data_IF_372036378987
#
_entry.id   IF_372036378987
#
_cell.length_a   1.000
_cell.length_b   1.000
_cell.length_c   1.000
_cell.angle_alpha   90.00
_cell.angle_beta   90.00
_cell.angle_gamma   90.00
#
_symmetry.space_group_name_H-M   'P 1'
#
loop_
_entity.id
_entity.type
_entity.pdbx_description
1 polymer ?
#
# COMPACT_ATOMS: atom_id res chain seq x y z
N UNK A 1 -14.52 -3.82 8.96
CA UNK A 1 -13.46 -2.52 8.32
C UNK A 1 -13.95 -1.25 9.26
N UNK A 2 -13.95 -0.51 9.86
CA UNK A 2 -14.14 0.36 10.34
C UNK A 2 -14.68 1.35 8.56
N UNK A 3 -15.76 1.60 8.61
CA UNK A 3 -16.17 2.28 7.05
C UNK A 3 -15.51 3.61 6.74
N UNK A 4 -15.02 3.88 5.90
CA UNK A 4 -14.43 5.58 5.71
C UNK A 4 -15.91 6.52 5.35
N UNK A 5 -16.24 7.29 6.49
CA UNK A 5 -18.03 7.88 6.25
C UNK A 5 -17.67 8.64 4.64
N UNK A 6 -18.70 8.34 4.14
CA UNK A 6 -19.22 8.64 3.15
C UNK A 6 -18.46 10.23 2.70
N UNK A 7 -18.22 11.12 1.46
CA UNK A 7 -17.67 11.88 1.22
C UNK A 7 -17.95 12.72 1.82
N UNK A 8 -19.62 12.96 1.50
CA UNK A 8 -20.21 14.20 1.95
C UNK A 8 -20.59 14.28 3.51
N UNK A 9 -19.59 13.52 4.40
CA UNK A 9 -19.66 14.08 6.11
C UNK A 9 -18.55 14.69 6.40
N UNK A 10 -17.46 14.69 5.50
CA UNK A 10 -15.86 15.48 5.77
C UNK A 10 -15.45 16.66 4.95
N UNK A 11 -16.84 17.58 4.88
CA UNK A 11 -16.46 19.13 4.35
C UNK A 11 -15.85 19.88 4.65
N UNK A 12 -16.02 19.76 6.48
CA UNK A 12 -14.89 20.53 7.26
C UNK A 12 -13.56 20.45 6.87
N UNK A 13 -13.03 18.91 7.07
CA UNK A 13 -11.62 18.70 6.64
C UNK A 13 -11.51 18.57 5.00
N UNK A 14 -12.24 18.76 4.00
CA UNK A 14 -11.92 18.98 2.77
C UNK A 14 -11.89 20.67 2.68
N UNK A 15 -12.26 21.34 3.18
CA UNK A 15 -12.29 22.68 2.99
C UNK A 15 -10.93 23.26 3.83
N UNK A 16 -10.78 22.92 4.88
CA UNK A 16 -9.76 22.95 6.01
C UNK A 16 -8.46 22.48 5.61
N UNK A 17 -8.78 21.11 4.41
CA UNK A 17 -7.42 20.41 4.49
C UNK A 17 -6.81 20.56 3.00
N UNK A 18 -7.70 20.96 1.96
CA UNK A 18 -7.47 21.00 0.68
C UNK A 18 -8.10 21.93 0.09
N UNK A 19 -7.97 22.21 -0.82
CA UNK A 19 -8.78 24.01 -1.99
C UNK A 19 -9.22 23.03 -2.39
N UNK A 20 -10.73 22.38 -2.03
CA UNK A 20 -11.48 21.48 -2.98
C UNK A 20 -13.09 22.45 -2.81
N UNK A 21 -13.37 22.90 -4.20
CA UNK A 21 -14.90 23.61 -3.92
C UNK A 21 -15.81 22.69 -4.19
N UNK A 22 -15.67 21.03 -5.19
CA UNK A 22 -16.82 20.37 -5.01
C UNK A 22 -15.84 19.01 -4.88
N UNK A 23 -16.06 18.05 -3.86
CA UNK A 23 -15.28 16.72 -3.43
C UNK A 23 -15.53 15.34 -4.75
N UNK A 24 -16.89 15.83 -5.27
CA UNK A 24 -17.08 14.70 -6.47
C UNK A 24 -16.28 15.02 -7.49
N UNK A 25 -16.52 16.40 -7.84
CA UNK A 25 -16.17 16.72 -9.61
C UNK A 25 -14.91 16.76 -8.87
N UNK A 26 -13.70 17.50 -8.11
CA UNK A 26 -12.24 16.94 -8.03
C UNK A 26 -11.71 16.16 -7.32
N UNK A 27 -12.39 14.76 -7.79
CA UNK A 27 -12.01 13.83 -7.10
C UNK A 27 -10.85 13.39 -7.69
N UNK A 28 -9.72 12.94 -7.23
CA UNK A 28 -8.75 12.34 -7.94
C UNK A 28 -7.68 13.80 -7.53
N UNK A 29 -7.82 14.89 -7.57
CA UNK A 29 -6.95 16.02 -7.85
C UNK A 29 -6.50 16.16 -6.24
N UNK A 30 -6.90 16.10 -5.09
CA UNK A 30 -6.64 15.96 -3.40
C UNK A 30 -6.31 14.78 -3.00
N UNK A 31 -5.87 14.90 -1.89
CA UNK A 31 -5.17 13.87 -1.30
C UNK A 31 -5.52 14.06 0.73
N UNK A 32 -6.52 13.77 1.20
CA UNK A 32 -6.77 13.81 2.89
C UNK A 32 -5.96 13.15 3.29
N UNK A 33 -4.81 13.68 4.28
CA UNK A 33 -3.54 12.68 4.89
C UNK A 33 -4.39 12.25 6.18
N UNK A 34 -4.28 11.93 6.97
CA UNK A 34 -4.37 11.05 8.39
C UNK A 34 -3.13 10.94 8.99
N UNK A 35 -2.36 12.85 9.35
CA UNK A 35 -1.36 12.55 10.42
C UNK A 35 -1.08 11.81 11.03
N UNK A 36 -2.43 11.80 12.32
CA UNK A 36 -2.56 11.31 13.69
C UNK A 36 -2.77 9.97 13.61
N UNK A 37 -2.34 9.06 12.20
CA UNK A 37 -3.31 7.98 12.27
C UNK A 37 -1.87 6.45 13.02
N UNK A 38 -0.26 7.26 12.93
CA UNK A 38 0.20 5.84 13.46
C UNK A 38 0.01 6.34 15.37
N UNK A 39 0.39 7.59 16.03
CA UNK A 39 -0.21 7.69 17.21
C UNK A 39 -1.85 7.43 17.24
N UNK A 40 -2.88 7.36 16.84
CA UNK A 40 -3.89 6.44 17.19
C UNK A 40 -4.05 5.16 17.01
N UNK A 41 -3.52 4.66 16.29
CA UNK A 41 -3.22 2.99 15.97
C UNK A 41 -2.25 2.32 16.99
N UNK A 42 -1.40 3.22 17.66
CA UNK A 42 -0.50 3.12 18.92
C UNK A 42 -1.27 2.99 20.33
N UNK A 43 -2.49 3.57 20.16
CA UNK A 43 -3.02 3.96 21.74
C UNK A 43 -4.33 2.78 21.32
N UNK A 44 -4.72 2.01 20.55
CA UNK A 44 -6.17 1.55 20.12
C UNK A 44 -5.41 0.03 20.42
N UNK A 45 -4.28 -0.25 19.96
CA UNK A 45 -3.20 -1.49 20.14
C UNK A 45 -2.83 -1.42 21.56
N UNK A 46 -2.50 -0.50 22.23
CA UNK A 46 -1.90 -0.93 23.80
C UNK A 46 -3.35 -0.63 24.56
N UNK A 47 -4.23 -0.24 24.40
CA UNK A 47 -5.67 -0.79 25.15
C UNK A 47 -6.19 -2.15 25.06
N UNK A 48 -5.71 -2.93 23.80
CA UNK A 48 -6.15 -4.37 23.43
C UNK A 48 -5.31 -5.09 24.43
N UNK A 49 -5.72 -6.11 24.68
CA UNK A 49 -4.94 -7.06 25.48
C UNK A 49 -4.83 -7.86 24.21
N UNK A 50 -3.65 -8.79 23.97
CA UNK A 50 -3.40 -9.33 22.58
C UNK A 50 -3.50 -10.48 22.65
N UNK A 51 -4.21 -10.90 23.92
CA UNK A 51 -4.65 -12.49 24.17
C UNK A 51 -6.20 -12.54 23.66
N UNK A 52 -6.44 -11.36 23.31
CA UNK A 52 -7.91 -11.64 22.98
C UNK A 52 -7.66 -11.70 21.06
N UNK A 53 -6.74 -11.46 20.44
CA UNK A 53 -6.83 -11.60 19.22
C UNK A 53 -7.12 -13.22 18.89
N UNK A 54 -8.03 -13.21 18.14
CA UNK A 54 -8.25 -14.44 17.27
C UNK A 54 -7.54 -15.43 16.65
N UNK A 55 -6.86 -16.84 17.36
CA UNK A 55 -6.36 -17.66 16.46
C UNK A 55 -6.74 -18.33 16.14
N UNK A 56 -6.42 -18.99 14.75
CA UNK A 56 -7.32 -19.53 13.89
C UNK A 56 -6.43 -20.88 13.58
N UNK A 57 -6.59 -21.92 12.63
CA UNK A 57 -5.27 -23.14 12.37
C UNK A 57 -4.53 -22.20 11.13
N UNK A 58 -4.78 -21.54 10.30
CA UNK A 58 -4.36 -20.13 9.50
C UNK A 58 -3.49 -19.26 10.39
N UNK A 59 -3.41 -19.23 11.52
CA UNK A 59 -2.44 -18.52 12.04
C UNK A 59 -3.92 -16.81 12.89
N UNK A 60 -2.82 -15.88 12.94
CA UNK A 60 -3.36 -14.71 13.30
C UNK A 60 -4.09 -13.31 13.05
N UNK A 61 -3.69 -14.03 11.56
CA UNK A 61 -4.33 -12.67 10.26
C UNK A 61 -2.77 -12.20 10.04
N UNK A 62 -2.95 -11.02 8.96
CA UNK A 62 -2.07 -10.49 8.71
C UNK A 62 -2.95 -8.98 8.21
N UNK A 63 -2.29 -8.00 9.02
CA UNK A 63 -2.99 -6.77 8.08
C UNK A 63 -2.35 -6.41 6.98
N UNK A 64 -3.02 -6.38 5.75
CA UNK A 64 -3.32 -5.51 3.94
C UNK A 64 -3.24 -4.32 4.40
N UNK A 65 -2.20 -3.65 3.88
CA UNK A 65 -2.29 -1.89 3.55
C UNK A 65 -2.35 -2.16 2.22
N UNK A 66 -2.93 -0.91 1.68
CA UNK A 66 -3.43 -0.68 -0.34
C UNK A 66 -3.86 -1.25 -0.31
N UNK A 67 -5.05 -2.37 0.45
CA UNK A 67 -5.80 -3.19 -0.48
C UNK A 67 -6.97 -2.37 -1.44
N UNK A 68 -7.14 -0.91 -1.16
CA UNK A 68 -7.65 0.14 -1.80
C UNK A 68 -6.84 1.44 -2.43
N UNK A 69 -5.79 2.03 -1.73
CA UNK A 69 -5.21 2.98 -1.97
C UNK A 69 -4.07 2.67 -1.90
N UNK A 70 -3.23 3.41 -2.42
CA UNK A 70 -1.64 2.97 -2.53
C UNK A 70 -1.10 3.98 -1.12
N UNK A 71 -0.47 3.33 -0.33
CA UNK A 71 0.30 3.82 0.94
C UNK A 71 1.37 4.82 0.78
N UNK A 72 2.12 4.69 -0.43
CA UNK A 72 3.09 5.29 -0.41
C UNK A 72 2.94 6.37 -1.78
N UNK A 73 1.36 6.81 -2.16
CA UNK A 73 1.08 7.85 -3.00
C UNK A 73 2.41 8.88 -3.03
N UNK A 74 2.59 9.70 -1.94
CA UNK A 74 3.75 10.64 -1.78
C UNK A 74 4.63 10.55 -0.88
N UNK A 75 5.59 11.78 -0.59
CA UNK A 75 6.40 11.45 0.74
C UNK A 75 5.89 11.38 1.98
N UNK A 76 4.69 12.34 2.33
CA UNK A 76 3.79 12.39 3.43
C UNK A 76 3.14 11.19 3.75
N UNK A 77 2.03 10.62 3.08
CA UNK A 77 1.82 9.41 2.95
C UNK A 77 3.08 8.07 3.23
N UNK A 78 3.81 8.09 2.87
CA UNK A 78 5.02 7.47 3.01
C UNK A 78 5.72 7.39 4.23
N UNK A 79 5.63 8.52 5.07
CA UNK A 79 6.41 9.03 6.19
C UNK A 79 4.75 7.96 7.67
N UNK A 80 3.51 8.70 7.19
CA UNK A 80 2.73 8.26 7.75
C UNK A 80 2.66 6.40 7.95
N UNK A 81 2.73 5.84 6.77
CA UNK A 81 2.53 4.33 6.64
C UNK A 81 3.79 4.14 7.54
N UNK A 82 4.98 4.58 7.54
CA UNK A 82 6.27 4.12 8.08
C UNK A 82 6.12 4.23 9.73
N UNK A 83 5.24 5.16 10.05
CA UNK A 83 4.88 4.83 11.44
C UNK A 83 3.93 4.21 11.93
N UNK A 84 3.04 3.71 10.75
CA UNK A 84 1.65 2.83 11.14
C UNK A 84 2.01 1.34 11.22
N UNK A 85 2.87 1.33 10.29
CA UNK A 85 3.90 0.25 9.87
C UNK A 85 5.19 -0.36 11.41
N UNK A 86 5.62 0.87 11.97
CA UNK A 86 6.23 0.46 13.33
C UNK A 86 5.72 -0.08 14.17
N UNK A 87 3.84 0.77 14.51
CA UNK A 87 3.13 0.06 15.63
C UNK A 87 2.72 -1.19 15.40
N UNK A 88 2.43 -1.38 14.06
CA UNK A 88 2.08 -2.88 13.81
C UNK A 88 3.11 -3.86 13.89
N UNK A 89 4.23 -3.88 13.59
CA UNK A 89 5.33 -4.43 14.18
C UNK A 89 5.47 -4.30 15.42
N UNK A 90 5.63 -3.00 16.61
CA UNK A 90 6.11 -3.57 17.41
C UNK A 90 4.86 -4.22 18.37
N UNK A 91 3.59 -4.25 17.51
CA UNK A 91 2.39 -4.74 18.55
C UNK A 91 2.19 -6.67 18.14
N UNK A 92 3.27 -7.05 17.49
CA UNK A 92 3.80 -7.91 17.09
C UNK A 92 2.37 -8.52 15.99
N UNK A 93 1.93 -8.04 15.12
CA UNK A 93 1.10 -7.70 14.04
C UNK A 93 1.67 -7.68 12.64
N UNK A 94 1.78 -9.25 12.00
CA UNK A 94 2.21 -9.21 10.74
C UNK A 94 1.61 -7.88 9.92
N UNK A 95 2.36 -7.57 8.89
CA UNK A 95 1.85 -6.63 7.58
C UNK A 95 2.38 -7.01 6.26
N UNK A 96 1.29 -6.84 5.23
CA UNK A 96 1.63 -7.11 3.90
C UNK A 96 1.15 -5.99 3.60
N UNK A 97 2.06 -5.07 2.39
CA UNK A 97 2.44 -4.02 1.62
C UNK A 97 1.91 -4.16 0.41
N UNK A 98 1.08 -3.92 -0.17
CA UNK A 98 0.67 -3.23 -1.69
C UNK A 98 1.07 -2.23 -2.38
N UNK A 99 2.17 -2.02 -3.12
CA UNK A 99 2.46 -0.47 -3.78
C UNK A 99 3.17 -0.67 -5.23
N UNK A 100 2.48 0.69 -6.04
CA UNK A 100 3.37 0.28 -6.55
C UNK A 100 4.30 1.61 -6.68
N UNK A 101 4.36 2.35 -5.81
CA UNK A 101 5.96 3.16 -5.65
C UNK A 101 7.23 2.94 -5.76
N UNK A 102 8.08 2.88 -5.79
CA UNK A 102 9.33 2.43 -5.74
C UNK A 102 10.25 3.22 -4.33
N UNK A 103 9.51 3.94 -3.81
CA UNK A 103 9.45 4.67 -2.45
C UNK A 103 9.70 4.35 -1.17
N UNK A 104 8.50 2.82 -1.23
CA UNK A 104 9.08 1.91 -0.46
C UNK A 104 10.48 1.29 0.28
N UNK A 105 11.50 1.50 -0.29
CA UNK A 105 12.77 1.14 -0.30
C UNK A 105 13.61 1.72 0.10
N UNK A 106 12.75 3.26 0.67
CA UNK A 106 13.37 4.08 1.69
C UNK A 106 12.75 3.52 3.40
N UNK A 107 12.63 2.79 3.17
CA UNK A 107 12.05 2.27 4.27
C UNK A 107 12.51 0.60 4.84
N UNK A 108 13.57 0.54 4.32
CA UNK A 108 14.38 -0.54 4.67
C UNK A 108 14.76 -0.89 5.32
N UNK A 109 15.05 -0.25 6.29
CA UNK A 109 15.81 -0.52 7.71
C UNK A 109 14.42 -1.10 8.67
N UNK A 110 13.33 -0.50 8.79
CA UNK A 110 12.05 -0.63 9.17
C UNK A 110 11.61 -2.14 9.09
N UNK A 111 11.80 -2.14 7.22
CA UNK A 111 11.63 -3.25 6.94
C UNK A 111 12.40 -4.86 7.52
N UNK A 112 13.87 -4.32 7.72
CA UNK A 112 15.07 -5.41 7.96
C UNK A 112 14.45 -5.80 9.63
N UNK A 113 14.16 -4.62 10.14
CA UNK A 113 13.87 -4.76 11.50
C UNK A 113 12.57 -5.61 11.90
N UNK A 114 11.48 -5.65 11.06
CA UNK A 114 10.36 -6.29 11.41
C UNK A 114 10.77 -7.83 10.92
N UNK A 115 11.22 -8.26 10.01
CA UNK A 115 11.81 -9.38 9.46
C UNK A 115 10.89 -10.36 8.93
N UNK A 116 10.26 -11.74 9.49
CA UNK A 116 9.28 -12.52 8.60
C UNK A 116 7.92 -11.55 9.10
N UNK A 117 7.58 -10.66 9.92
CA UNK A 117 6.42 -10.09 9.95
C UNK A 117 6.18 -9.10 8.97
N UNK A 118 7.14 -8.58 7.70
CA UNK A 118 6.47 -7.74 6.75
C UNK A 118 6.89 -8.57 6.03
N UNK A 119 6.11 -8.40 4.42
CA UNK A 119 5.97 -8.80 3.26
C UNK A 119 5.87 -7.68 2.07
N UNK A 120 6.69 -7.44 1.20
CA UNK A 120 6.25 -6.03 0.69
C UNK A 120 6.07 -6.65 -0.99
N UNK A 121 5.16 -5.78 -1.74
CA UNK A 121 5.02 -6.41 -3.28
C UNK A 121 3.99 -5.23 -4.21
N UNK A 122 4.74 -5.84 -4.90
CA UNK A 122 3.96 -4.36 -6.24
C UNK A 122 3.27 -5.09 -7.00
N UNK A 123 2.26 -4.17 -7.67
CA UNK A 123 1.55 -4.73 -8.79
C UNK A 123 2.05 -4.43 -10.36
N UNK A 124 3.03 -5.29 -11.03
CA UNK A 124 3.45 -5.31 -11.86
C UNK A 124 2.30 -6.39 -13.44
N UNK A 125 1.83 -5.37 -14.04
CA UNK A 125 1.00 -6.19 -14.77
C UNK A 125 1.48 -6.76 -15.87
N UNK A 126 2.17 -6.01 -16.66
CA UNK A 126 3.70 -6.68 -17.95
C UNK A 126 4.63 -5.38 -17.81
N UNK A 127 5.45 -6.18 -18.78
CA UNK A 127 6.97 -5.44 -18.47
C UNK A 127 6.64 -4.91 -20.11
N UNK A 128 5.81 -4.68 -20.58
CA UNK A 128 5.40 -3.95 -21.77
C UNK A 128 4.89 -2.39 -21.14
N UNK A 129 6.43 -1.37 -21.31
CA UNK A 129 6.17 -0.23 -20.52
C UNK A 129 4.92 0.69 -21.50
N UNK A 130 4.69 0.51 -23.11
CA UNK A 130 3.53 1.60 -23.51
C UNK A 130 2.48 1.20 -23.60
N UNK A 131 2.29 -0.12 -22.99
CA UNK A 131 0.90 -0.85 -22.27
C UNK A 131 0.57 -0.27 -21.24
N UNK A 132 1.38 -0.80 -19.96
CA UNK A 132 1.35 -0.23 -19.00
C UNK A 132 1.22 1.75 -18.66
N UNK A 133 2.16 1.92 -19.19
CA UNK A 133 1.58 3.66 -19.30
C UNK A 133 0.01 3.88 -19.76
N UNK A 134 -0.24 2.99 -20.87
CA UNK A 134 -1.67 3.65 -21.32
C UNK A 134 -3.12 2.82 -20.18
N UNK A 135 -2.51 2.10 -19.93
CA UNK A 135 -3.46 1.90 -18.34
C UNK A 135 -3.29 2.32 -17.05
N UNK A 136 -2.16 2.74 -16.75
CA UNK A 136 -1.70 3.34 -15.42
C UNK A 136 -0.92 4.60 -15.55
N UNK A 137 -1.36 6.15 -16.45
CA UNK A 137 -0.22 6.92 -17.48
C UNK A 137 0.38 7.08 -15.82
N UNK A 138 0.10 7.46 -14.71
CA UNK A 138 0.32 8.21 -13.38
C UNK A 138 1.90 7.25 -12.47
N UNK A 139 1.13 5.79 -12.69
CA UNK A 139 2.13 4.78 -11.97
C UNK A 139 3.52 4.67 -12.54
N UNK A 140 4.58 4.51 -11.72
CA UNK A 140 6.03 4.20 -12.32
C UNK A 140 5.76 3.10 -13.15
N UNK A 141 6.69 3.17 -13.98
CA UNK A 141 6.93 1.78 -14.96
C UNK A 141 7.56 0.66 -14.00
N UNK A 142 6.64 -0.57 -14.71
CA UNK A 142 6.73 -1.72 -14.46
C UNK A 142 8.55 -1.86 -14.02
N UNK A 143 9.44 -1.61 -14.32
CA UNK A 143 10.96 -2.02 -14.48
C UNK A 143 11.28 -1.49 -13.30
N UNK A 144 10.98 -0.23 -12.61
CA UNK A 144 11.37 0.11 -11.76
C UNK A 144 10.81 -0.23 -10.59
N UNK A 145 9.44 -0.71 -10.86
CA UNK A 145 8.82 -1.67 -9.55
C UNK A 145 9.15 -2.15 -9.23
N UNK A 146 10.17 -3.52 -10.20
CA UNK A 146 10.95 -4.69 -10.22
C UNK A 146 11.88 -4.75 -9.38
N UNK A 147 12.45 -3.47 -9.78
CA UNK A 147 14.11 -3.10 -9.12
C UNK A 147 14.06 -2.70 -8.11
N UNK A 148 12.52 -2.23 -7.30
CA UNK A 148 12.36 -1.81 -6.06
C UNK A 148 12.43 -3.11 -5.09
N UNK A 149 11.56 -3.87 -5.75
CA UNK A 149 11.61 -5.91 -5.35
C UNK A 149 12.90 -5.99 -5.00
N UNK A 150 13.51 -6.08 -6.15
CA UNK A 150 14.53 -6.81 -6.18
C UNK A 150 15.93 -6.25 -4.86
N UNK A 151 15.74 -4.71 -4.80
CA UNK A 151 16.73 -4.51 -3.84
C UNK A 151 15.91 -4.26 -2.56
N UNK A 152 14.43 -4.39 -2.41
CA UNK A 152 14.49 -5.28 -0.81
C UNK A 152 14.51 -6.75 -0.85
N UNK A 153 14.22 -7.73 -1.77
CA UNK A 153 14.86 -9.24 -1.83
C UNK A 153 16.09 -9.12 -1.56
N UNK A 154 17.07 -8.64 -1.68
CA UNK A 154 18.42 -8.28 -1.96
C UNK A 154 19.10 -8.08 -0.30
N UNK A 155 18.00 -7.32 0.29
CA UNK A 155 18.21 -6.80 1.65
C UNK A 155 17.62 -7.58 2.99
N UNK A 156 16.67 -8.85 2.24
CA UNK A 156 16.27 -9.96 3.03
C UNK A 156 14.95 -9.59 3.97
N UNK A 157 14.16 -8.88 2.43
CA UNK A 157 12.90 -8.47 2.96
C UNK A 157 11.79 -9.61 1.87
N UNK A 158 11.15 -9.86 2.75
CA UNK A 158 10.34 -10.62 1.87
C UNK A 158 9.19 -10.37 0.96
N UNK A 159 9.41 -10.89 -0.32
CA UNK A 159 8.87 -10.10 -1.86
C UNK A 159 7.53 -10.93 -2.24
N UNK A 160 6.71 -10.13 -3.03
CA UNK A 160 5.79 -10.97 -3.91
C UNK A 160 5.40 -9.72 -5.00
N UNK A 161 4.95 -10.44 -5.65
CA UNK A 161 4.12 -9.65 -7.17
C UNK A 161 2.67 -9.68 -7.20
N UNK A 162 2.14 -8.75 -7.40
CA UNK A 162 0.50 -9.21 -7.29
C UNK A 162 0.77 -8.65 -9.10
N UNK A 163 -0.08 -10.17 -10.18
CA UNK A 163 -0.13 -10.03 -10.97
C UNK A 163 -1.87 -9.50 -11.72
N UNK A 164 -2.07 -8.27 -11.60
CA UNK A 164 -3.26 -8.16 -11.79
C UNK A 164 -3.75 -6.66 -12.40
N UNK A 165 -4.98 -6.27 -13.31
CA UNK A 165 -5.96 -7.20 -13.80
C UNK A 165 -4.96 -7.89 -14.93
N UNK A 166 -4.88 -9.39 -15.02
CA UNK A 166 -4.75 -10.06 -16.28
C UNK A 166 -5.59 -9.66 -17.20
N UNK A 167 -5.04 -9.46 -18.34
CA UNK A 167 -5.42 -8.94 -19.57
C UNK A 167 -5.92 -10.41 -20.02
N UNK A 168 -7.42 -10.72 -20.83
CA UNK A 168 -7.96 -11.69 -21.45
C UNK A 168 -6.95 -11.68 -22.94
N UNK A 169 -6.42 -13.20 -22.53
CA UNK A 169 -5.53 -14.21 -23.56
C UNK A 169 -6.57 -13.81 -24.92
N UNK A 170 -6.54 -13.28 -25.63
CA UNK A 170 -7.24 -13.31 -27.12
C UNK A 170 -6.11 -14.00 -28.09
N UNK A 171 -6.40 -15.20 -28.86
CA UNK A 171 -5.45 -15.88 -29.50
C UNK A 171 -5.10 -15.10 -30.51
N UNK A 172 -4.64 -14.61 -30.56
CA UNK A 172 -3.46 -13.72 -31.46
C UNK A 172 -1.99 -12.95 -31.53
N UNK A 173 -0.54 -13.43 -32.10
CA UNK A 173 -0.67 -14.43 -33.00
C UNK A 173 0.58 -14.87 -32.55
N UNK A 174 0.19 -16.68 -33.13
CA UNK A 174 1.90 -17.38 -32.69
C UNK A 174 1.96 -17.15 -34.61
N UNK A 175 2.99 -15.92 -35.13
CA UNK A 175 3.47 -16.08 -36.40
C UNK A 175 4.59 -17.34 -36.02
N UNK A 176 4.54 -18.72 -36.69
CA UNK A 176 5.63 -19.48 -36.91
C UNK A 176 6.77 -18.92 -37.46
N UNK A 177 7.84 -18.96 -36.67
CA UNK A 177 9.11 -18.91 -36.60
C UNK A 177 9.69 -20.70 -37.78
#
# INVERSE_FOLDING_TARGET
MPTTPAIDSRDGMLAEQADVDDPQTDWGSYLLYRDDLPERLGNILEERDPSERKQTERGRGVVMLSSGTDCYQDRRTAQITRGAVAELITHDIPVRILTRSPGVTLDLDLFQAAGDRITVGSSILSFNATLVRAMEPNAPPPMTRWQALDTLQQAGVSVFVSMSPTRRWTKRTFTSY
#
